data_IF_631549817286
#
_entry.id   IF_631549817286
#
_cell.length_a   1.000
_cell.length_b   1.000
_cell.length_c   1.000
_cell.angle_alpha   90.00
_cell.angle_beta   90.00
_cell.angle_gamma   90.00
#
_symmetry.space_group_name_H-M   'P 1'
#
loop_
_entity.id
_entity.type
_entity.pdbx_description
1 polymer ?
#
# COMPACT_ATOMS: atom_id res chain seq x y z
N UNK A 1 46.34 10.51 -1.34
CA UNK A 1 44.63 10.75 -1.42
C UNK A 1 43.52 9.40 -0.65
N UNK A 2 43.13 10.31 0.33
CA UNK A 2 42.44 9.12 1.13
C UNK A 2 41.73 8.94 -0.01
N UNK A 3 41.49 7.50 -0.07
CA UNK A 3 40.34 6.11 -0.48
C UNK A 3 39.27 6.84 -0.42
N UNK A 4 38.30 6.86 -1.31
CA UNK A 4 37.17 7.02 -1.11
C UNK A 4 36.01 5.83 -1.22
N UNK A 5 36.17 4.47 -0.10
CA UNK A 5 35.24 3.71 -0.26
C UNK A 5 33.48 3.58 -0.61
N UNK A 6 32.67 2.70 -0.90
CA UNK A 6 31.65 2.63 -0.40
C UNK A 6 31.32 2.90 1.18
N UNK A 7 31.60 2.46 2.05
CA UNK A 7 32.13 1.97 3.23
C UNK A 7 31.58 3.61 3.78
N UNK A 8 32.82 4.31 3.39
CA UNK A 8 32.97 5.97 3.54
C UNK A 8 32.11 6.63 3.26
N UNK A 9 31.55 6.55 2.17
CA UNK A 9 30.40 7.48 1.47
C UNK A 9 29.09 7.03 2.46
N UNK A 10 28.84 5.52 2.99
CA UNK A 10 27.85 5.02 3.85
C UNK A 10 28.03 5.97 5.32
N UNK A 11 28.98 6.32 5.53
CA UNK A 11 29.17 6.57 6.95
C UNK A 11 28.75 7.96 6.76
N UNK A 12 29.46 8.78 5.44
CA UNK A 12 29.26 9.99 5.82
C UNK A 12 27.85 10.33 5.21
N UNK A 13 27.19 10.24 4.51
CA UNK A 13 25.84 9.70 4.62
C UNK A 13 25.02 9.71 5.85
N UNK A 14 24.81 8.80 6.21
CA UNK A 14 24.27 8.37 7.31
C UNK A 14 24.51 9.16 8.53
N UNK A 15 26.23 9.86 9.06
CA UNK A 15 25.84 10.85 9.97
C UNK A 15 24.94 12.19 9.26
N UNK A 16 24.87 12.85 8.31
CA UNK A 16 24.44 13.95 7.29
C UNK A 16 22.47 13.71 7.88
N UNK A 17 22.28 12.77 7.56
CA UNK A 17 20.89 11.91 7.77
C UNK A 17 20.80 11.94 9.53
N UNK A 18 21.71 11.73 10.16
CA UNK A 18 21.38 11.28 11.40
C UNK A 18 20.98 13.24 12.13
N UNK A 19 21.75 13.44 11.65
CA UNK A 19 21.87 15.14 12.16
C UNK A 19 20.88 16.18 11.41
N UNK A 20 19.74 15.44 9.85
CA UNK A 20 18.44 15.97 9.79
C UNK A 20 17.34 14.82 10.91
N UNK A 21 17.58 14.36 11.61
CA UNK A 21 17.35 13.61 12.05
C UNK A 21 16.04 12.93 11.00
N UNK A 22 16.57 12.25 10.29
CA UNK A 22 16.20 10.48 9.77
C UNK A 22 16.24 9.47 10.87
N UNK A 23 15.00 8.94 10.68
CA UNK A 23 14.90 7.35 12.00
C UNK A 23 16.05 6.60 11.87
N UNK A 24 15.79 6.13 10.00
CA UNK A 24 17.19 5.12 10.13
C UNK A 24 18.33 5.46 9.21
N UNK A 25 19.08 5.99 9.99
CA UNK A 25 19.48 7.36 8.60
C UNK A 25 20.70 6.43 7.99
N UNK A 26 21.48 5.22 8.73
CA UNK A 26 21.91 4.20 8.14
C UNK A 26 21.59 3.40 6.84
N UNK A 27 20.34 2.81 7.20
CA UNK A 27 19.38 1.81 6.07
C UNK A 27 19.22 3.07 5.00
N UNK A 28 18.56 4.36 5.25
CA UNK A 28 18.33 5.16 3.69
C UNK A 28 19.47 5.63 3.06
N UNK A 29 20.67 5.71 3.81
CA UNK A 29 21.97 6.38 2.99
C UNK A 29 22.53 4.54 2.92
N UNK A 30 22.14 3.34 2.80
CA UNK A 30 22.89 2.45 2.14
C UNK A 30 21.41 2.10 1.18
N UNK A 31 20.45 2.62 0.87
CA UNK A 31 19.41 2.53 0.27
C UNK A 31 19.73 3.56 -1.00
N UNK A 32 19.82 4.59 -0.32
CA UNK A 32 19.96 5.30 -1.98
C UNK A 32 21.67 5.62 -2.33
N UNK A 33 22.23 4.78 -2.21
CA UNK A 33 23.85 4.66 -2.34
C UNK A 33 23.67 3.24 -3.06
N UNK A 34 23.00 1.87 -2.68
CA UNK A 34 22.49 1.11 -3.48
C UNK A 34 22.26 1.54 -5.07
N UNK A 35 20.80 2.53 -5.09
CA UNK A 35 20.54 2.67 -5.84
C UNK A 35 20.85 3.50 -6.86
N UNK A 36 21.27 4.51 -6.21
CA UNK A 36 22.37 5.05 -7.26
C UNK A 36 23.88 4.42 -8.01
N UNK A 37 24.09 3.97 -7.53
CA UNK A 37 25.58 2.81 -8.10
C UNK A 37 24.93 1.68 -8.46
N UNK A 38 23.57 1.36 -8.80
CA UNK A 38 23.05 0.19 -9.19
C UNK A 38 23.69 -1.08 -8.72
N UNK A 39 24.04 -1.06 -7.42
CA UNK A 39 24.02 -2.27 -6.75
C UNK A 39 23.25 -3.16 -6.05
N UNK A 40 23.45 -4.28 -5.67
CA UNK A 40 22.66 -4.69 -4.67
C UNK A 40 23.20 -5.49 -3.09
N UNK A 41 22.69 -5.60 -2.42
CA UNK A 41 23.03 -6.01 -1.23
C UNK A 41 24.08 -6.97 -1.11
N UNK A 42 24.05 -7.51 -1.75
CA UNK A 42 25.35 -8.91 -1.89
C UNK A 42 26.70 -8.37 -2.74
N UNK A 43 26.59 -7.36 -3.53
CA UNK A 43 27.47 -6.52 -3.99
C UNK A 43 27.77 -5.79 -3.05
N UNK A 44 27.40 -5.38 -2.25
CA UNK A 44 28.09 -4.04 -1.11
C UNK A 44 28.18 -4.71 -0.31
N UNK A 45 28.06 -6.04 0.45
CA UNK A 45 28.67 -6.62 1.13
C UNK A 45 30.03 -7.03 0.62
N UNK A 46 30.07 -7.58 -0.24
CA UNK A 46 31.75 -7.64 -1.17
C UNK A 46 32.49 -6.95 -1.34
N UNK A 47 32.03 -5.14 -1.75
CA UNK A 47 33.03 -4.39 -1.53
C UNK A 47 32.99 -3.15 -0.95
N UNK A 48 32.30 -3.43 0.26
CA UNK A 48 32.27 -2.40 1.44
C UNK A 48 33.20 -1.60 1.19
N UNK A 49 34.15 -2.12 1.10
CA UNK A 49 36.07 -1.54 1.42
C UNK A 49 36.40 -1.18 -0.09
N UNK A 50 35.86 -1.06 -0.90
CA UNK A 50 36.36 -0.99 -1.91
C UNK A 50 35.89 0.40 -2.68
N UNK A 51 36.43 1.20 -3.12
CA UNK A 51 36.43 2.56 -4.41
C UNK A 51 35.33 1.95 -5.36
N UNK A 52 34.20 2.73 -5.57
CA UNK A 52 32.92 2.47 -6.61
C UNK A 52 34.27 1.98 -7.88
N UNK A 53 34.79 2.94 -8.26
CA UNK A 53 35.62 2.85 -9.54
C UNK A 53 36.20 1.55 -9.56
N UNK A 54 35.98 0.07 -8.17
CA UNK A 54 36.92 -0.57 -8.52
C UNK A 54 35.76 -1.81 -8.91
N UNK A 55 34.80 -1.46 -8.84
CA UNK A 55 33.70 -2.61 -9.19
C UNK A 55 33.70 -2.65 -10.89
N UNK A 56 34.34 -4.00 -11.27
CA UNK A 56 34.96 -4.60 -12.19
C UNK A 56 33.56 -5.14 -13.19
N UNK A 57 33.94 -5.64 -14.49
CA UNK A 57 33.38 -4.46 -15.70
C UNK A 57 32.17 -4.30 -16.39
N UNK A 58 31.18 -4.40 -15.33
CA UNK A 58 29.93 -4.35 -15.70
C UNK A 58 28.68 -3.13 -15.32
N UNK A 59 29.46 -2.59 -14.35
CA UNK A 59 28.41 -1.48 -14.00
C UNK A 59 28.95 -0.03 -13.66
N UNK A 60 29.70 0.14 -13.64
CA UNK A 60 30.23 1.81 -14.06
C UNK A 60 31.91 1.79 -14.39
N UNK A 61 32.50 1.07 -15.25
CA UNK A 61 33.43 1.31 -16.00
C UNK A 61 33.57 2.75 -16.64
N UNK A 62 32.65 3.11 -17.13
CA UNK A 62 32.43 4.82 -17.94
C UNK A 62 32.52 5.72 -16.70
N UNK A 63 33.69 6.46 -16.83
CA UNK A 63 33.48 7.95 -15.89
C UNK A 63 32.26 8.78 -16.25
N UNK A 64 31.49 8.95 -17.10
CA UNK A 64 30.21 9.83 -16.66
C UNK A 64 29.12 8.81 -16.28
N UNK A 65 28.87 8.08 -16.03
CA UNK A 65 28.32 6.85 -15.58
C UNK A 65 28.64 6.90 -14.07
N UNK A 66 29.74 6.73 -13.84
CA UNK A 66 30.26 7.31 -11.93
C UNK A 66 30.11 8.36 -11.57
N UNK A 67 30.50 9.02 -12.30
CA UNK A 67 30.26 10.68 -12.28
C UNK A 67 28.77 11.00 -11.86
N UNK A 68 27.47 10.29 -12.90
CA UNK A 68 25.87 10.31 -12.40
C UNK A 68 25.70 9.77 -11.51
N UNK A 69 26.40 8.83 -10.92
CA UNK A 69 26.27 7.72 -9.59
C UNK A 69 26.21 8.70 -8.68
N UNK A 70 27.46 9.50 -8.60
CA UNK A 70 27.77 10.12 -7.35
C UNK A 70 27.11 11.01 -7.19
N UNK A 71 26.96 12.31 -8.44
CA UNK A 71 25.60 13.04 -8.29
C UNK A 71 24.35 13.00 -7.70
N UNK A 72 23.36 11.44 -8.18
CA UNK A 72 22.38 10.81 -8.26
C UNK A 72 22.22 10.58 -6.46
N UNK A 73 23.65 10.02 -6.01
CA UNK A 73 23.35 9.63 -4.59
C UNK A 73 24.04 11.08 -3.43
N UNK A 74 24.68 12.26 -4.06
CA UNK A 74 24.26 13.30 -2.96
C UNK A 74 23.18 14.00 -2.76
N UNK A 75 22.46 14.18 -4.44
CA UNK A 75 21.41 14.92 -4.49
C UNK A 75 20.02 14.07 -3.91
N UNK A 76 20.33 12.52 -4.07
CA UNK A 76 19.25 11.81 -2.65
C UNK A 76 19.32 12.01 -1.37
N UNK A 77 20.68 11.96 -0.99
CA UNK A 77 20.80 12.53 0.35
C UNK A 77 20.31 13.51 0.82
N UNK A 78 20.28 15.17 0.09
CA UNK A 78 19.96 16.60 0.26
C UNK A 78 18.67 16.20 0.38
N UNK A 79 18.00 15.40 -0.58
CA UNK A 79 15.90 15.29 -0.62
C UNK A 79 15.80 14.41 0.63
N UNK A 80 16.76 13.95 1.20
CA UNK A 80 16.12 12.67 2.54
C UNK A 80 16.06 13.75 3.84
N UNK A 81 17.65 14.57 3.83
CA UNK A 81 17.60 15.97 4.63
C UNK A 81 16.65 16.52 4.38
N UNK A 82 15.72 16.91 3.78
CA UNK A 82 14.38 17.27 3.71
C UNK A 82 13.65 16.77 4.20
N UNK A 83 13.61 15.41 4.75
CA UNK A 83 12.61 14.76 4.75
C UNK A 83 11.74 14.21 4.13
N UNK A 84 12.21 14.12 2.58
CA UNK A 84 11.22 13.76 1.22
C UNK A 84 11.09 12.23 1.64
N UNK A 85 10.24 11.28 1.87
CA UNK A 85 10.20 10.21 1.63
C UNK A 85 10.89 9.60 1.45
N UNK A 86 11.76 7.94 1.64
CA UNK A 86 12.70 7.37 1.20
C UNK A 86 12.18 6.75 -0.16
N UNK A 87 10.68 6.08 -0.21
CA UNK A 87 10.04 5.70 -1.45
C UNK A 87 10.12 6.66 -1.85
N UNK A 88 9.70 7.51 -2.00
CA UNK A 88 9.71 8.64 -3.18
C UNK A 88 11.14 8.84 -3.84
N UNK A 89 11.80 8.91 -3.19
CA UNK A 89 13.42 9.37 -3.14
C UNK A 89 13.77 8.15 -4.25
N UNK A 90 13.29 6.67 -4.15
CA UNK A 90 13.96 5.71 -4.92
C UNK A 90 12.97 5.37 -5.85
N UNK A 91 10.80 5.99 -5.69
CA UNK A 91 10.66 6.07 -7.16
C UNK A 91 9.80 4.81 -6.68
N UNK A 92 10.16 3.74 -5.79
CA UNK A 92 9.42 2.41 -5.90
C UNK A 92 9.09 2.22 -4.27
N UNK A 93 8.36 1.21 -3.81
CA UNK A 93 8.07 0.67 -2.58
C UNK A 93 7.82 -1.28 -3.15
N UNK A 94 8.30 -2.16 -2.00
CA UNK A 94 7.92 -3.18 -2.03
C UNK A 94 6.36 -3.27 -1.36
N UNK A 95 5.48 -3.46 -1.81
CA UNK A 95 4.08 -4.28 -1.26
C UNK A 95 4.09 -5.67 -1.72
N UNK A 96 3.55 -6.52 -0.99
CA UNK A 96 3.05 -7.95 -0.30
C UNK A 96 4.07 -8.72 -1.73
N UNK A 97 5.10 -8.37 -1.86
CA UNK A 97 6.23 -8.69 -2.35
C UNK A 97 6.23 -8.43 -3.96
N UNK A 98 5.43 -7.39 -4.30
CA UNK A 98 5.54 -6.62 -5.86
C UNK A 98 6.27 -5.42 -5.54
N UNK A 99 6.55 -4.99 -6.93
CA UNK A 99 7.69 -3.60 -6.49
C UNK A 99 6.46 -2.36 -7.25
N UNK A 100 5.85 -1.50 -6.68
CA UNK A 100 4.98 -0.68 -6.83
C UNK A 100 5.85 0.93 -7.02
N UNK A 101 5.45 1.68 -8.07
CA UNK A 101 6.14 2.60 -8.51
C UNK A 101 5.08 3.50 -7.33
N UNK A 102 5.77 4.62 -6.85
CA UNK A 102 5.42 5.99 -5.93
C UNK A 102 6.11 7.39 -6.04
N UNK A 103 5.37 7.85 -5.93
CA UNK A 103 5.46 9.85 -6.55
C UNK A 103 4.53 10.42 -5.42
N UNK A 104 4.78 11.52 -5.12
CA UNK A 104 4.12 12.73 -4.44
C UNK A 104 2.57 12.76 -4.54
N UNK A 105 2.36 11.85 -5.58
CA UNK A 105 0.84 12.13 -6.12
C UNK A 105 -0.26 11.08 -4.99
N UNK A 106 0.56 9.76 -4.24
CA UNK A 106 0.15 8.71 -3.98
C UNK A 106 0.73 8.38 -2.16
N UNK A 107 -0.51 8.28 -1.59
CA UNK A 107 0.23 7.50 -0.32
C UNK A 107 0.97 6.45 -0.46
N UNK A 108 2.06 6.02 0.10
CA UNK A 108 3.00 5.13 0.10
C UNK A 108 2.57 3.85 0.33
N UNK A 109 2.22 2.77 0.06
CA UNK A 109 1.94 1.29 0.51
C UNK A 109 2.53 1.30 2.01
N UNK A 110 1.54 0.92 2.99
CA UNK A 110 2.28 0.65 4.27
C UNK A 110 2.41 -1.17 4.43
N UNK A 111 2.94 -1.25 5.12
CA UNK A 111 2.81 -2.87 5.58
C UNK A 111 1.65 -3.26 6.35
N UNK A 112 1.29 -2.10 6.97
CA UNK A 112 -0.14 -2.84 7.87
C UNK A 112 -1.26 -3.12 6.66
N UNK A 113 -1.19 -2.12 5.75
CA UNK A 113 -2.08 -2.89 4.64
C UNK A 113 -2.35 -4.41 3.70
N UNK A 114 -1.04 -4.84 4.05
CA UNK A 114 -0.97 -6.31 3.76
C UNK A 114 -1.94 -7.21 4.71
N UNK A 115 -2.52 -6.73 5.73
CA UNK A 115 -3.34 -7.29 6.74
C UNK A 115 -4.65 -7.14 5.77
N UNK A 116 -5.05 -6.40 5.15
CA UNK A 116 -6.50 -6.30 4.17
C UNK A 116 -5.88 -7.24 3.12
N UNK A 117 -5.02 -6.64 2.84
CA UNK A 117 -4.76 -8.47 1.81
C UNK A 117 -5.13 -9.73 2.34
N UNK A 118 -4.53 -9.97 3.04
CA UNK A 118 -4.56 -11.08 4.22
C UNK A 118 -6.20 -11.47 4.57
N UNK A 119 -6.63 -10.65 4.84
CA UNK A 119 -8.39 -10.40 5.19
C UNK A 119 -8.85 -11.18 3.87
N UNK A 120 -8.43 -10.61 2.80
CA UNK A 120 -9.22 -10.82 1.61
C UNK A 120 -8.85 -12.17 1.17
N UNK A 121 -7.37 -12.03 0.49
CA UNK A 121 -7.21 -13.74 0.48
C UNK A 121 -7.31 -14.77 1.55
N UNK A 122 -8.05 -14.42 2.99
CA UNK A 122 -7.81 -15.32 3.46
C UNK A 122 -7.28 -16.15 4.34
N UNK A 123 -5.80 -15.42 4.36
CA UNK A 123 -4.49 -16.03 4.93
C UNK A 123 -3.99 -15.59 5.83
N UNK A 124 -5.12 -15.20 6.87
CA UNK A 124 -5.21 -14.57 8.29
C UNK A 124 -4.67 -16.11 8.75
N UNK A 125 -3.84 -15.76 10.29
CA UNK A 125 -3.85 -16.95 11.21
C UNK A 125 -4.64 -17.25 11.93
N UNK A 126 -4.91 -18.64 11.85
CA UNK A 126 -6.17 -19.33 12.53
C UNK A 126 -5.94 -18.92 14.42
N UNK A 127 -5.05 -18.66 14.41
CA UNK A 127 -5.17 -18.27 16.17
C UNK A 127 -5.50 -16.90 16.50
N UNK A 128 -5.40 -16.51 15.64
CA UNK A 128 -5.93 -14.74 16.04
C UNK A 128 -7.76 -14.05 15.53
N UNK A 129 -7.96 -15.30 15.36
CA UNK A 129 -9.29 -15.19 14.80
C UNK A 129 -10.42 -15.93 16.02
N UNK A 130 -11.00 -15.42 16.48
CA UNK A 130 -12.26 -16.12 17.26
C UNK A 130 -12.97 -17.04 16.90
N UNK A 131 -13.00 -18.15 17.70
CA UNK A 131 -13.88 -19.39 16.85
C UNK A 131 -15.33 -19.28 16.10
N UNK A 132 -15.87 -18.03 16.91
CA UNK A 132 -17.50 -18.34 15.96
C UNK A 132 -17.18 -16.89 14.63
N UNK A 133 -15.89 -16.54 14.68
CA UNK A 133 -15.55 -15.93 13.22
C UNK A 133 -15.18 -16.97 12.02
N UNK A 134 -14.48 -17.95 12.46
CA UNK A 134 -13.89 -18.96 10.90
C UNK A 134 -14.98 -19.54 10.00
N UNK A 135 -15.59 -19.91 9.84
CA UNK A 135 -16.80 -19.55 9.49
C UNK A 135 -16.64 -18.82 7.89
N UNK A 136 -16.73 -17.46 8.26
CA UNK A 136 -16.52 -16.22 7.20
C UNK A 136 -15.05 -15.76 6.96
N UNK A 137 -14.03 -16.66 7.98
CA UNK A 137 -12.66 -16.70 6.73
C UNK A 137 -13.24 -17.62 5.92
N UNK A 138 -13.10 -19.51 6.13
CA UNK A 138 -13.88 -20.30 4.86
C UNK A 138 -14.22 -19.84 4.11
N UNK A 139 -15.30 -18.90 4.14
CA UNK A 139 -16.27 -18.49 3.07
C UNK A 139 -15.45 -17.05 1.88
N UNK A 140 -15.21 -16.12 2.98
CA UNK A 140 -13.92 -15.49 2.07
C UNK A 140 -12.87 -16.14 1.31
N UNK A 141 -12.11 -16.89 1.86
CA UNK A 141 -11.15 -18.14 1.28
C UNK A 141 -11.40 -18.83 0.35
N UNK A 142 -13.07 -19.26 0.22
CA UNK A 142 -13.66 -19.94 -1.10
C UNK A 142 -14.02 -19.22 -1.94
N UNK A 143 -14.21 -17.44 -1.59
CA UNK A 143 -14.83 -16.52 -2.79
C UNK A 143 -13.15 -16.51 -3.51
N UNK A 144 -11.47 -16.05 -2.79
CA UNK A 144 -10.84 -15.78 -3.66
C UNK A 144 -9.93 -17.31 -3.90
N UNK A 145 -10.53 -18.07 -3.24
CA UNK A 145 -9.32 -19.10 -3.80
C UNK A 145 -9.95 -20.47 -4.50
N UNK A 146 -11.20 -19.85 -5.14
CA UNK A 146 -11.16 -20.87 -6.47
C UNK A 146 -11.91 -21.75 -6.19
N UNK A 147 -12.59 -22.57 -5.03
CA UNK A 147 -12.87 -23.66 -4.54
C UNK A 147 -14.74 -24.22 -4.72
N UNK A 148 -14.94 -23.21 -4.73
CA UNK A 148 -16.48 -23.12 -5.09
C UNK A 148 -16.94 -22.47 -6.26
N UNK A 149 -16.44 -22.38 -7.72
CA UNK A 149 -16.86 -21.99 -8.85
C UNK A 149 -17.41 -23.23 -9.46
N UNK A 150 -18.71 -22.64 -9.06
CA UNK A 150 -19.80 -23.19 -9.75
C UNK A 150 -20.57 -22.27 -11.03
N UNK A 151 -20.57 -22.68 -12.16
CA UNK A 151 -20.59 -21.47 -13.12
C UNK A 151 -19.16 -20.46 -13.98
N UNK A 152 -18.30 -20.52 -14.11
CA UNK A 152 -17.26 -20.22 -14.44
C UNK A 152 -17.04 -18.94 -13.91
N UNK A 153 -18.18 -17.53 -13.08
CA UNK A 153 -17.96 -16.66 -12.51
C UNK A 153 -17.36 -16.44 -11.27
N UNK A 154 -16.09 -16.10 -11.55
CA UNK A 154 -15.32 -15.70 -10.03
C UNK A 154 -15.76 -14.35 -9.16
N UNK A 155 -15.40 -14.45 -8.04
CA UNK A 155 -15.84 -12.57 -7.18
C UNK A 155 -15.47 -11.66 -8.60
N UNK A 156 -16.33 -10.59 -8.15
CA UNK A 156 -16.14 -9.47 -8.66
C UNK A 156 -15.38 -8.18 -6.85
N UNK A 157 -14.72 -7.67 -7.10
CA UNK A 157 -13.86 -7.16 -6.16
C UNK A 157 -14.11 -5.47 -6.50
N UNK A 158 -14.83 -4.86 -6.00
CA UNK A 158 -14.57 -2.99 -5.48
C UNK A 158 -13.48 -2.44 -4.72
N UNK A 159 -12.31 -1.98 -4.91
CA UNK A 159 -11.31 -1.22 -4.33
C UNK A 159 -11.87 0.18 -4.21
N UNK A 160 -11.74 0.93 -3.35
CA UNK A 160 -12.37 2.56 -2.92
C UNK A 160 -11.06 3.06 -2.39
N UNK A 161 -11.05 3.85 -2.55
CA UNK A 161 -9.57 5.13 -2.89
C UNK A 161 -8.12 3.95 -3.17
N UNK A 162 -7.92 3.76 -4.15
CA UNK A 162 -7.58 2.75 -4.51
C UNK A 162 -5.49 3.45 -4.89
N UNK A 163 -5.45 4.86 -4.74
CA UNK A 163 -4.44 5.06 -4.62
C UNK A 163 -3.41 5.32 -5.95
N UNK A 164 -2.38 4.39 -5.31
CA UNK A 164 -0.84 3.38 -6.24
C UNK A 164 -1.48 2.19 -6.71
N UNK A 165 -2.68 1.75 -6.80
CA UNK A 165 -3.59 0.80 -7.28
C UNK A 165 -2.56 -0.57 -6.12
N UNK A 166 -2.17 -0.58 -5.14
CA UNK A 166 -1.50 -1.57 -4.23
C UNK A 166 -2.33 -2.49 -4.09
N UNK A 167 -3.52 -2.34 -3.74
CA UNK A 167 -4.77 -3.37 -2.78
C UNK A 167 -4.97 -3.81 -3.99
N UNK A 168 -5.84 -3.10 -5.02
CA UNK A 168 -6.54 -3.62 -6.31
C UNK A 168 -5.61 -4.55 -7.36
N UNK A 169 -4.24 -4.18 -7.48
CA UNK A 169 -3.32 -4.89 -8.36
C UNK A 169 -3.01 -6.24 -7.47
N UNK A 170 -2.56 -6.14 -6.34
CA UNK A 170 -2.24 -7.01 -5.62
C UNK A 170 -3.26 -8.07 -5.53
N UNK A 171 -4.71 -8.15 -5.02
CA UNK A 171 -5.81 -8.97 -5.36
C UNK A 171 -5.99 -9.32 -6.34
N UNK A 172 -5.71 -8.63 -7.63
CA UNK A 172 -6.00 -9.33 -9.28
C UNK A 172 -4.87 -10.44 -9.61
N UNK A 173 -3.36 -9.75 -8.76
CA UNK A 173 -2.38 -10.34 -8.93
C UNK A 173 -2.36 -12.23 -8.62
N UNK A 174 -2.61 -12.47 -7.01
CA UNK A 174 -2.53 -12.94 -6.09
C UNK A 174 -4.37 -13.81 -5.60
N UNK A 175 -5.46 -13.09 -6.36
CA UNK A 175 -6.71 -13.51 -5.94
C UNK A 175 -7.35 -13.98 -7.19
N UNK A 176 -8.34 -14.98 -7.10
CA UNK A 176 -9.13 -15.51 -8.10
C UNK A 176 -10.30 -14.47 -8.95
N UNK A 177 -10.14 -13.45 -8.79
CA UNK A 177 -11.40 -12.61 -9.04
C UNK A 177 -11.68 -12.55 -10.35
N UNK A 178 -12.69 -12.76 -11.03
CA UNK A 178 -13.64 -12.06 -12.66
C UNK A 178 -13.25 -10.53 -12.74
N UNK A 179 -13.60 -10.18 -12.19
CA UNK A 179 -13.11 -8.65 -12.42
C UNK A 179 -12.59 -7.52 -11.35
N UNK A 180 -11.75 -6.62 -11.22
CA UNK A 180 -11.56 -5.52 -10.14
C UNK A 180 -11.51 -4.51 -10.76
N UNK A 181 -12.41 -3.95 -9.92
CA UNK A 181 -12.88 -2.27 -10.24
C UNK A 181 -12.38 -1.28 -9.57
N UNK A 182 -11.09 -0.56 -9.36
CA UNK A 182 -10.60 0.57 -8.49
C UNK A 182 -10.95 1.50 -8.82
N UNK A 183 -11.04 2.31 -7.79
CA UNK A 183 -11.41 4.04 -7.63
C UNK A 183 -11.33 4.81 -7.29
N UNK A 184 -10.53 5.79 -7.59
CA UNK A 184 -9.96 7.27 -7.14
C UNK A 184 -10.46 8.55 -7.20
N UNK A 185 -10.77 9.63 -6.11
CA UNK A 185 -10.75 11.13 -6.79
C UNK A 185 -9.42 11.52 -7.36
N UNK A 186 -8.37 10.89 -7.26
CA UNK A 186 -7.08 11.92 -7.90
C UNK A 186 -6.98 10.82 -9.25
N UNK A 187 -7.22 12.07 -10.06
CA UNK A 187 -6.25 11.62 -11.58
C UNK A 187 -4.70 11.30 -11.90
N UNK A 188 -4.39 12.33 -11.16
CA UNK A 188 -2.89 11.68 -10.94
C UNK A 188 -2.78 10.59 -9.94
N UNK A 189 -3.28 10.14 -8.87
CA UNK A 189 -3.45 8.57 -7.96
C UNK A 189 -3.38 7.48 -9.50
N UNK A 190 -4.81 7.81 -10.05
CA UNK A 190 -4.90 6.63 -10.98
C UNK A 190 -3.69 6.68 -12.52
N UNK A 191 -3.23 7.91 -12.69
CA UNK A 191 -2.14 7.60 -13.73
C UNK A 191 -0.96 6.84 -12.95
N UNK A 192 -0.72 6.81 -11.65
CA UNK A 192 0.14 6.01 -10.87
C UNK A 192 -0.42 4.92 -10.54
N UNK A 193 -1.45 4.19 -10.40
CA UNK A 193 -2.16 3.00 -10.53
C UNK A 193 -2.44 2.31 -11.99
N UNK A 194 -2.27 3.11 -12.85
CA UNK A 194 -2.32 2.74 -14.28
C UNK A 194 -1.25 2.25 -14.52
N UNK A 195 0.23 2.59 -14.34
CA UNK A 195 1.62 2.18 -14.94
C UNK A 195 1.53 1.53 -13.91
N UNK A 196 1.54 1.20 -12.28
CA UNK A 196 1.00 0.21 -11.90
C UNK A 196 1.13 -1.19 -12.24
N UNK A 197 -0.35 -1.21 -13.03
CA UNK A 197 -1.30 -2.08 -13.19
C UNK A 197 -0.94 -3.13 -14.42
N UNK A 198 0.03 -1.92 -15.40
CA UNK A 198 0.33 -2.00 -17.27
C UNK A 198 1.69 -2.82 -16.56
N UNK A 199 3.05 -2.56 -15.50
CA UNK A 199 4.01 -3.15 -15.43
C UNK A 199 3.66 -4.22 -14.67
N UNK A 200 2.89 -4.04 -13.46
CA UNK A 200 3.05 -5.97 -12.54
C UNK A 200 2.38 -6.79 -13.30
N UNK A 201 1.25 -6.64 -13.90
CA UNK A 201 -0.02 -7.32 -14.22
C UNK A 201 0.47 -7.86 -15.52
N UNK A 202 0.38 -9.46 -16.03
CA UNK A 202 0.42 -9.94 -17.49
C UNK A 202 -0.98 -9.33 -17.99
N UNK A 203 -1.15 -9.82 -19.84
CA UNK A 203 -2.36 -9.39 -20.30
C UNK A 203 -3.78 -9.64 -19.66
N UNK A 204 -3.87 -11.06 -19.42
CA UNK A 204 -4.79 -11.51 -18.94
C UNK A 204 -5.37 -11.20 -17.49
N UNK A 205 -4.46 -10.92 -16.66
CA UNK A 205 -4.60 -9.99 -15.22
C UNK A 205 -5.39 -9.11 -15.58
N UNK A 206 -4.66 -7.92 -16.38
CA UNK A 206 -4.80 -6.29 -16.65
C UNK A 206 -6.01 -6.52 -17.35
N UNK A 207 -6.55 -7.03 -17.94
CA UNK A 207 -7.55 -7.04 -18.48
C UNK A 207 -9.06 -7.32 -17.53
N UNK A 208 -8.75 -8.04 -16.49
CA UNK A 208 -9.84 -8.04 -15.46
C UNK A 208 -9.67 -6.57 -14.39
N UNK A 209 -8.78 -6.09 -14.61
CA UNK A 209 -8.97 -4.72 -13.76
C UNK A 209 -9.27 -3.23 -14.66
N UNK A 210 -10.08 -2.94 -13.99
CA UNK A 210 -10.32 -1.42 -14.23
C UNK A 210 -10.50 -0.17 -13.33
N UNK A 211 -10.17 0.68 -13.96
CA UNK A 211 -9.55 1.89 -13.17
C UNK A 211 -10.26 3.06 -13.24
N UNK A 212 -11.39 3.52 -12.69
CA UNK A 212 -12.01 4.47 -12.76
C UNK A 212 -12.00 5.78 -11.58
N UNK A 213 -12.04 6.76 -12.75
CA UNK A 213 -11.81 8.06 -11.51
C UNK A 213 -13.27 8.64 -11.09
N UNK A 214 -13.44 8.70 -9.73
CA UNK A 214 -14.53 8.30 -9.49
C UNK A 214 -14.73 9.76 -8.04
N UNK A 215 -15.50 10.07 -7.37
CA UNK A 215 -16.19 10.67 -6.16
C UNK A 215 -17.11 9.51 -5.34
N UNK A 216 -16.02 8.55 -4.64
CA UNK A 216 -16.63 7.96 -4.08
C UNK A 216 -17.49 6.75 -4.87
N UNK A 217 -18.81 6.68 -4.92
CA UNK A 217 -19.84 5.76 -5.60
C UNK A 217 -20.38 6.33 -6.78
N UNK A 218 -19.94 7.80 -7.38
CA UNK A 218 -20.45 8.41 -7.87
C UNK A 218 -20.57 8.21 -9.61
N UNK A 219 -19.41 7.02 -9.65
CA UNK A 219 -19.53 6.69 -11.31
C UNK A 219 -19.02 5.06 -11.05
N UNK A 220 -19.51 4.24 -9.66
CA UNK A 220 -19.31 3.25 -9.39
C UNK A 220 -20.84 2.78 -10.22
N UNK A 221 -20.63 1.50 -10.64
CA UNK A 221 -21.52 0.93 -10.84
C UNK A 221 -21.54 -0.51 -11.11
N UNK A 222 -22.75 -1.54 -10.81
CA UNK A 222 -22.84 -2.90 -10.81
C UNK A 222 -23.34 -3.41 -9.42
N UNK A 223 -23.08 -4.45 -9.03
CA UNK A 223 -22.97 -5.10 -7.84
C UNK A 223 -21.49 -5.97 -7.05
N UNK A 224 -21.35 -6.39 -6.30
CA UNK A 224 -19.78 -7.00 -5.94
C UNK A 224 -19.82 -7.54 -5.06
N UNK A 225 -18.93 -9.30 -4.58
CA UNK A 225 -18.76 -9.70 -3.88
C UNK A 225 -18.08 -9.31 -2.40
N UNK A 226 -17.21 -8.58 -3.12
CA UNK A 226 -16.10 -8.21 -2.05
C UNK A 226 -16.04 -6.32 -2.56
N UNK A 227 -16.08 -5.52 -1.56
CA UNK A 227 -15.66 -4.10 -1.46
C UNK A 227 -14.42 -3.99 -0.29
N UNK A 228 -13.56 -3.55 -1.01
CA UNK A 228 -12.32 -3.07 0.07
C UNK A 228 -12.12 -1.36 0.33
N UNK A 229 -11.70 -0.91 1.13
CA UNK A 229 -10.76 -0.06 1.09
C UNK A 229 -9.90 0.27 1.93
N UNK A 230 -9.12 1.10 1.53
CA UNK A 230 -8.22 2.22 2.56
C UNK A 230 -8.42 3.97 2.20
N UNK A 231 -9.50 4.00 2.97
CA UNK A 231 -10.01 5.39 3.04
C UNK A 231 -8.82 6.54 3.86
N UNK A 232 -8.84 7.83 3.50
CA UNK A 232 -8.58 8.53 4.33
C UNK A 232 -9.17 8.71 5.78
N UNK A 233 -8.51 8.35 6.90
CA UNK A 233 -8.70 8.18 8.23
C UNK A 233 -8.37 8.90 9.56
N UNK A 234 -7.18 10.00 8.90
CA UNK A 234 -6.68 11.14 10.26
C UNK A 234 -7.40 12.01 10.02
N UNK A 235 -7.92 12.22 11.63
CA UNK A 235 -8.86 13.32 12.04
C UNK A 235 -7.98 14.73 11.40
N UNK A 236 -8.30 15.66 10.73
CA UNK A 236 -7.72 16.70 10.31
C UNK A 236 -6.39 17.48 11.49
N UNK A 237 -6.96 17.52 12.73
CA UNK A 237 -5.88 18.20 13.22
C UNK A 237 -5.41 17.52 14.12
N UNK A 238 -4.78 16.15 13.30
CA UNK A 238 -4.06 15.25 13.77
C UNK A 238 -2.93 15.41 12.74
N UNK A 239 -3.47 15.77 11.24
CA UNK A 239 -2.75 16.14 9.92
C UNK A 239 -1.06 16.68 10.61
N UNK A 240 -1.34 17.33 11.26
CA UNK A 240 -0.32 18.47 11.04
C UNK A 240 0.72 18.35 11.81
N UNK A 241 0.41 17.22 12.58
CA UNK A 241 1.01 16.51 13.78
C UNK A 241 1.81 16.02 13.62
N UNK A 242 1.95 15.06 12.36
CA UNK A 242 2.34 13.79 11.48
C UNK A 242 3.81 14.25 11.30
N UNK A 243 4.53 13.08 11.56
CA UNK A 243 5.69 12.92 11.00
C UNK A 243 6.20 13.81 9.71
N UNK A 244 7.15 15.00 9.77
CA UNK A 244 7.84 16.05 8.51
C UNK A 244 7.32 14.69 6.95
N UNK A 245 8.09 13.49 7.05
CA UNK A 245 7.61 12.78 5.74
C UNK A 245 6.45 12.49 5.01
N UNK A 246 5.27 12.46 6.24
CA UNK A 246 4.24 12.37 5.71
C UNK A 246 3.65 13.47 5.82
N UNK A 247 3.68 14.28 6.42
CA UNK A 247 2.55 15.72 6.50
C UNK A 247 2.97 16.52 5.45
N UNK A 248 4.33 16.57 5.03
CA UNK A 248 4.93 17.67 3.89
C UNK A 248 4.81 16.90 2.46
N UNK A 249 5.04 15.65 2.08
CA UNK A 249 5.18 14.96 1.10
C UNK A 249 4.33 13.84 0.76
N UNK A 250 3.14 13.62 1.36
CA UNK A 250 2.25 12.66 1.06
C UNK A 250 1.02 13.96 0.94
N UNK A 251 -0.07 13.54 -0.06
CA UNK A 251 -0.78 14.10 -0.24
C UNK A 251 -1.69 13.88 0.72
N UNK A 252 -2.34 15.34 1.48
CA UNK A 252 -3.15 15.87 2.31
C UNK A 252 -4.64 14.89 2.05
N UNK A 253 -5.71 14.73 0.91
CA UNK A 253 -6.55 14.58 0.36
C UNK A 253 -6.19 12.80 0.78
N UNK A 254 -5.01 11.71 0.81
CA UNK A 254 -4.87 10.68 0.89
C UNK A 254 -4.92 10.37 2.97
N UNK A 255 -4.76 11.21 3.12
CA UNK A 255 -4.70 11.56 5.24
C UNK A 255 -5.82 11.59 5.30
N UNK A 256 -6.52 13.21 5.57
CA UNK A 256 -7.69 13.91 6.34
C UNK A 256 -9.09 12.75 6.05
N UNK A 257 -9.51 12.15 7.04
CA UNK A 257 -10.38 11.90 6.80
C UNK A 257 -11.43 12.69 7.97
N UNK A 258 -11.08 13.92 7.56
CA UNK A 258 -12.06 15.69 7.92
C UNK A 258 -12.60 15.19 9.62
N UNK A 259 -12.85 16.24 10.29
CA UNK A 259 -13.48 16.15 11.37
C UNK A 259 -12.98 15.00 12.76
N UNK A 260 -13.21 13.93 12.59
CA UNK A 260 -13.46 12.76 14.02
C UNK A 260 -12.25 11.78 13.09
N UNK A 261 -12.01 11.87 11.72
CA UNK A 261 -11.37 11.07 11.00
C UNK A 261 -12.24 9.91 10.17
N UNK A 262 -13.69 10.03 10.47
CA UNK A 262 -14.94 8.68 10.36
C UNK A 262 -15.66 8.94 8.73
N UNK A 263 -15.39 10.07 8.27
CA UNK A 263 -16.66 10.62 7.37
C UNK A 263 -16.48 9.63 6.49
N UNK A 264 -15.38 9.15 5.91
CA UNK A 264 -15.67 8.01 4.70
C UNK A 264 -15.87 7.19 4.94
N UNK A 265 -15.67 6.80 6.22
CA UNK A 265 -16.32 5.21 6.91
C UNK A 265 -18.03 5.12 7.13
N UNK A 266 -18.29 6.84 7.32
CA UNK A 266 -19.80 6.47 7.49
C UNK A 266 -20.50 6.84 5.74
N UNK A 267 -19.34 7.29 4.97
CA UNK A 267 -19.97 7.04 3.44
C UNK A 267 -20.24 5.81 3.17
N UNK A 268 -18.98 4.79 3.83
CA UNK A 268 -19.09 3.76 3.06
C UNK A 268 -20.35 2.81 3.58
N UNK A 269 -20.23 2.98 5.22
CA UNK A 269 -21.00 2.33 5.46
C UNK A 269 -22.68 2.15 5.00
N UNK A 270 -22.93 3.37 4.73
CA UNK A 270 -24.07 3.63 3.81
C UNK A 270 -24.35 3.14 2.39
N UNK A 271 -23.62 3.44 2.03
CA UNK A 271 -23.53 3.36 0.40
C UNK A 271 -23.31 1.82 0.14
N UNK A 272 -22.18 0.80 0.21
CA UNK A 272 -22.04 -0.28 0.37
C UNK A 272 -23.22 -1.37 0.19
N UNK A 273 -24.18 -1.37 1.35
CA UNK A 273 -25.28 -2.08 0.91
C UNK A 273 -26.23 -2.13 -0.39
N UNK A 274 -25.89 -1.14 -1.38
CA UNK A 274 -26.18 -1.04 -2.27
C UNK A 274 -25.49 -1.36 -3.90
N UNK A 275 -24.25 -1.70 -3.10
CA UNK A 275 -23.25 -1.88 -4.49
C UNK A 275 -23.05 -3.31 -4.07
N UNK A 276 -23.19 -4.01 -2.76
CA UNK A 276 -23.04 -5.59 -2.91
C UNK A 276 -24.27 -6.55 -3.57
N UNK A 277 -23.65 -7.90 -3.45
CA UNK A 277 -24.53 -8.70 -3.97
C UNK A 277 -24.82 -8.98 -2.60
N UNK A 278 -25.85 -10.17 -2.83
CA UNK A 278 -26.48 -10.65 -1.57
C UNK A 278 -25.07 -11.78 -0.58
N UNK A 279 -25.06 -10.98 0.29
CA UNK A 279 -23.74 -12.16 1.54
C UNK A 279 -22.60 -12.12 1.21
N UNK A 280 -21.92 -10.92 -0.01
CA UNK A 280 -20.77 -9.92 -0.09
C UNK A 280 -20.45 -9.61 0.98
N UNK A 281 -18.96 -9.05 0.98
CA UNK A 281 -18.02 -8.68 2.23
C UNK A 281 -17.65 -7.27 2.36
N UNK A 282 -17.58 -6.35 2.96
CA UNK A 282 -16.82 -5.58 3.18
C UNK A 282 -15.64 -5.47 3.53
N UNK A 283 -14.84 -5.02 3.94
CA UNK A 283 -13.48 -5.05 4.62
C UNK A 283 -12.62 -3.73 4.48
N UNK A 284 -12.62 -2.71 5.72
CA UNK A 284 -11.84 -1.72 5.85
C UNK A 284 -10.95 -1.45 6.44
N UNK A 285 -9.32 -0.83 5.85
CA UNK A 285 -8.17 -0.19 6.84
C UNK A 285 -8.57 0.49 7.81
N UNK A 286 -8.61 0.71 8.69
CA UNK A 286 -8.57 1.93 10.17
C UNK A 286 -7.53 2.23 11.07
N UNK A 287 -7.90 3.29 11.21
CA UNK A 287 -6.64 4.04 12.45
C UNK A 287 -6.62 2.86 13.57
N UNK A 288 -5.96 2.32 14.55
CA UNK A 288 -5.39 1.53 15.96
C UNK A 288 -6.95 1.84 16.23
N UNK A 289 -7.60 2.89 16.93
CA UNK A 289 -8.17 3.10 17.47
C UNK A 289 -9.85 3.52 17.10
N UNK A 290 -9.74 3.02 15.85
CA UNK A 290 -11.13 3.50 15.18
C UNK A 290 -12.12 1.80 14.95
N UNK A 291 -11.62 0.47 15.95
CA UNK A 291 -11.84 -0.28 15.83
C UNK A 291 -14.08 -0.61 16.07
N UNK A 292 -13.78 0.24 16.97
CA UNK A 292 -15.26 -0.08 18.07
C UNK A 292 -16.45 0.96 16.90
N UNK A 293 -15.56 2.11 16.76
CA UNK A 293 -16.35 3.24 16.03
C UNK A 293 -17.11 2.75 14.55
N UNK A 294 -15.95 2.36 13.77
CA UNK A 294 -16.21 1.69 12.26
C UNK A 294 -17.06 0.26 12.92
N UNK A 295 -17.04 -0.47 13.01
CA UNK A 295 -17.83 -1.80 13.75
C UNK A 295 -19.24 -1.44 13.92
N UNK A 296 -19.47 -0.47 14.78
CA UNK A 296 -21.10 0.57 15.47
C UNK A 296 -21.41 0.73 13.52
N UNK A 297 -20.49 1.53 12.94
CA UNK A 297 -21.04 1.82 11.67
C UNK A 297 -21.67 0.64 10.56
N UNK A 298 -20.54 0.07 10.53
CA UNK A 298 -21.20 -1.03 9.66
C UNK A 298 -22.68 -2.23 10.25
N UNK A 299 -22.94 -2.37 11.77
CA UNK A 299 -23.65 -3.00 12.43
C UNK A 299 -25.09 -2.21 12.22
N UNK A 300 -24.95 -0.27 12.20
CA UNK A 300 -26.21 0.51 12.26
C UNK A 300 -26.52 0.51 10.49
N UNK A 301 -25.47 -0.08 9.87
CA UNK A 301 -25.78 -0.24 8.22
C UNK A 301 -26.34 -1.23 8.14
N UNK A 302 -26.60 -2.25 8.55
CA UNK A 302 -27.36 -4.00 8.38
C UNK A 302 -26.42 -5.03 8.41
N UNK A 303 -24.62 -4.58 8.37
CA UNK A 303 -23.74 -5.97 8.17
C UNK A 303 -24.09 -6.56 9.28
N UNK A 304 -23.66 -7.81 9.40
CA UNK A 304 -23.72 -8.93 10.04
C UNK A 304 -22.19 -9.34 10.28
N UNK A 305 -21.92 -10.23 11.30
CA UNK A 305 -20.91 -10.93 11.49
C UNK A 305 -19.59 -10.07 11.95
N UNK A 306 -19.98 -8.92 12.53
CA UNK A 306 -18.71 -7.43 12.32
C UNK A 306 -18.06 -8.09 13.14
N UNK A 307 -16.25 -8.06 12.67
CA UNK A 307 -15.06 -8.30 13.27
C UNK A 307 -14.02 -7.49 12.93
N UNK A 308 -13.31 -7.41 14.02
CA UNK A 308 -12.06 -6.52 13.65
C UNK A 308 -10.66 -7.23 14.18
N UNK A 309 -9.92 -7.08 12.67
CA UNK A 309 -8.93 -7.84 12.58
C UNK A 309 -7.69 -7.43 12.59
N UNK A 310 -6.56 -7.30 13.51
CA UNK A 310 -5.82 -7.24 13.78
C UNK A 310 -4.50 -7.21 12.91
N UNK A 311 -3.31 -6.16 12.67
CA UNK A 311 -1.86 -6.24 12.31
C UNK A 311 -1.32 -7.12 13.12
N UNK A 312 0.23 -7.56 12.49
CA UNK A 312 1.24 -8.52 13.07
C UNK A 312 1.72 -7.32 14.78
N UNK A 313 1.33 -5.97 14.67
CA UNK A 313 1.60 -5.57 15.88
C UNK A 313 0.41 -5.62 16.79
N UNK A 314 -0.49 -6.47 16.75
CA UNK A 314 -1.46 -6.08 17.58
C UNK A 314 -2.41 -5.32 17.22
N UNK A 315 -2.49 -4.72 16.89
CA UNK A 315 -3.43 -3.01 16.66
C UNK A 315 -4.05 -3.78 16.08
N UNK A 316 -5.57 -2.53 16.16
CA UNK A 316 -6.82 -3.01 15.50
C UNK A 316 -6.35 -2.20 14.11
N UNK A 317 -6.53 -3.47 12.47
CA UNK A 317 -6.15 -3.02 11.57
C UNK A 317 -7.52 -2.77 10.44
N UNK A 318 -7.99 -3.56 10.45
CA UNK A 318 -9.31 -4.05 9.25
C UNK A 318 -10.19 -4.30 9.98
N UNK A 319 -11.57 -3.40 9.50
CA UNK A 319 -13.27 -3.94 9.98
C UNK A 319 -13.53 -4.71 9.04
N UNK A 320 -14.08 -5.73 9.02
CA UNK A 320 -14.82 -6.50 8.49
C UNK A 320 -16.37 -6.48 8.94
N UNK A 321 -16.97 -6.85 7.40
CA UNK A 321 -18.56 -7.12 8.26
C UNK A 321 -19.34 -8.00 6.72
N UNK A 322 -20.11 -8.69 6.76
CA UNK A 322 -21.16 -9.72 5.54
C UNK A 322 -22.38 -8.62 5.81
N UNK A 323 -23.16 -8.06 4.12
CA UNK A 323 -23.87 -8.00 4.11
C UNK A 323 -24.75 -9.30 4.03
N UNK A 324 -26.52 -9.28 4.82
CA UNK A 324 -27.39 -10.21 4.75
C UNK A 324 -28.69 -9.23 4.31
N UNK A 325 -28.86 -9.43 3.31
CA UNK A 325 -30.64 -9.35 3.00
C UNK A 325 -31.12 -10.14 3.82
N UNK A 326 -31.98 -9.02 4.39
CA UNK A 326 -33.16 -9.73 5.15
C UNK A 326 -34.26 -9.95 4.33
N UNK A 327 -34.81 -11.08 3.60
CA UNK A 327 -36.16 -11.45 3.17
C UNK A 327 -37.30 -10.88 3.49
#
# INVERSE_FOLDING_TARGET
MQITTFRKLLLEASEKLKDANVPDPRFDARALLMSAFSINSAQFLLYEESEPEALVPGVLKDKELLEEAYRTFYKNIERREKREPLQQILGTTGFYGLDFRVTADVLCPRADTETLIDGVLGNLMYDNIPEKYRYMKERVDKLTSGRQIVDNEGPELLDMCTGSGCIAITLAKFGHFQSVTAVDISESALKIATYNRDIILNDGEREKVRLIHSDMFSEVSGKFDVIVSNPPYIPSRVVDTLEPEVRDFEPRIALDGTGDGLKFYRILAAECPKYLKTGGYVLFEIGYDQGEAVSELLKEAGFKDVMVIKDFGDNDRVVMGQIQVFR
#
